data_IF_409282831319
#
_entry.id   IF_409282831319
#
_cell.length_a   1.000
_cell.length_b   1.000
_cell.length_c   1.000
_cell.angle_alpha   90.00
_cell.angle_beta   90.00
_cell.angle_gamma   90.00
#
_symmetry.space_group_name_H-M   'P 1'
#
loop_
_entity.id
_entity.type
_entity.pdbx_description
1 polymer ?
#
# COMPACT_ATOMS: atom_id res chain seq x y z
N UNK A 1 20.99 -2.70 30.92
CA UNK A 1 19.35 -2.70 31.06
C UNK A 1 18.96 -2.41 32.17
N UNK A 2 19.44 -1.39 32.69
CA UNK A 2 18.20 -1.25 34.37
C UNK A 2 16.03 -1.32 33.96
N UNK A 3 16.10 -2.46 35.03
CA UNK A 3 14.76 -2.57 35.25
C UNK A 3 14.44 -1.19 35.85
N UNK A 4 12.91 -0.93 35.47
CA UNK A 4 12.46 0.35 35.99
C UNK A 4 11.75 -0.79 37.61
N UNK A 5 12.20 0.49 38.28
CA UNK A 5 12.27 0.28 39.90
C UNK A 5 12.98 -0.85 40.06
N UNK A 6 13.68 -1.76 39.42
CA UNK A 6 14.19 -3.43 39.86
C UNK A 6 13.34 -3.88 40.17
N UNK A 7 11.89 -4.05 39.21
CA UNK A 7 10.65 -4.68 39.37
C UNK A 7 10.06 -5.24 37.94
N UNK A 8 10.35 -6.43 38.02
CA UNK A 8 9.48 -6.99 37.31
C UNK A 8 7.91 -7.31 37.12
N UNK A 9 7.24 -7.08 35.72
CA UNK A 9 5.51 -7.38 36.13
C UNK A 9 5.51 -8.55 35.45
N UNK A 10 5.04 -9.07 36.80
CA UNK A 10 4.08 -10.64 36.12
C UNK A 10 2.92 -10.65 35.34
N UNK A 11 3.77 -11.30 33.91
CA UNK A 11 2.59 -11.51 33.47
C UNK A 11 2.83 -13.36 32.95
N UNK A 12 1.75 -14.03 33.44
CA UNK A 12 1.69 -15.76 33.50
C UNK A 12 1.33 -15.86 32.77
N UNK A 13 1.79 -16.85 31.63
CA UNK A 13 1.52 -17.01 30.22
C UNK A 13 1.02 -16.38 29.15
N UNK A 14 2.13 -15.09 29.21
CA UNK A 14 2.24 -13.81 28.03
C UNK A 14 1.94 -14.80 27.03
N UNK A 15 1.53 -14.51 26.24
CA UNK A 15 1.41 -14.85 24.49
C UNK A 15 1.33 -13.86 23.52
N UNK A 16 0.99 -12.74 23.92
CA UNK A 16 1.33 -11.95 22.84
C UNK A 16 1.18 -10.48 23.68
N UNK A 17 2.20 -9.39 23.98
CA UNK A 17 2.22 -7.81 24.50
C UNK A 17 2.38 -6.78 22.91
N UNK A 18 1.21 -5.80 23.11
CA UNK A 18 2.10 -4.53 22.12
C UNK A 18 1.97 -3.43 23.18
N UNK A 19 2.18 -2.20 22.65
CA UNK A 19 2.50 -1.24 23.35
C UNK A 19 1.17 -0.34 22.58
N UNK A 20 0.78 0.86 23.52
CA UNK A 20 0.19 2.13 22.90
C UNK A 20 0.90 2.66 22.24
N UNK A 21 0.64 3.14 21.02
CA UNK A 21 1.43 3.91 19.85
C UNK A 21 2.04 5.16 20.59
N UNK A 22 0.36 6.09 21.54
CA UNK A 22 1.08 7.59 22.13
C UNK A 22 1.47 7.40 23.53
N UNK A 23 0.87 6.02 24.25
CA UNK A 23 0.70 6.46 25.65
C UNK A 23 1.65 5.74 26.32
N UNK A 24 2.19 5.52 27.67
CA UNK A 24 2.81 4.35 27.86
C UNK A 24 2.03 3.64 28.53
N UNK A 25 1.41 2.77 28.04
CA UNK A 25 0.15 1.42 28.42
C UNK A 25 0.96 0.61 27.80
N UNK A 26 0.71 -0.79 28.26
CA UNK A 26 0.89 -2.18 27.66
C UNK A 26 0.00 -2.90 27.39
N UNK A 27 -1.11 -3.45 26.28
CA UNK A 27 -1.88 -4.35 26.63
C UNK A 27 -1.20 -5.77 25.99
N UNK A 28 -1.61 -6.77 27.00
CA UNK A 28 -0.80 -8.35 26.76
C UNK A 28 -2.58 -9.16 26.89
N UNK A 29 -2.24 -10.41 26.44
CA UNK A 29 -3.06 -11.66 26.64
C UNK A 29 -2.26 -12.32 27.46
N UNK A 30 -3.50 -13.25 27.94
CA UNK A 30 -2.43 -14.50 28.27
C UNK A 30 -3.90 -15.36 28.12
N UNK A 31 -3.64 -16.88 27.63
CA UNK A 31 -4.52 -17.97 27.40
C UNK A 31 -5.04 -18.22 28.61
N UNK A 32 -6.45 -19.19 28.51
CA UNK A 32 -6.81 -20.07 30.02
C UNK A 32 -5.51 -20.93 30.40
N UNK A 33 -4.92 -21.15 31.52
CA UNK A 33 -4.58 -21.62 32.72
C UNK A 33 -4.82 -22.14 33.62
N UNK A 34 -4.61 -23.50 33.95
CA UNK A 34 -5.56 -24.24 35.13
C UNK A 34 -6.75 -23.49 35.42
N UNK A 35 -7.16 -22.90 36.85
CA UNK A 35 -8.30 -22.41 37.09
C UNK A 35 -8.15 -20.92 36.98
N UNK A 36 -7.62 -20.44 36.24
CA UNK A 36 -7.37 -18.77 35.68
C UNK A 36 -7.89 -19.29 33.91
N UNK A 37 -9.18 -18.13 33.89
CA UNK A 37 -9.35 -17.98 32.37
C UNK A 37 -8.76 -17.35 31.43
N UNK A 38 -8.70 -17.29 30.28
CA UNK A 38 -8.06 -16.42 29.24
C UNK A 38 -8.32 -14.56 29.93
N UNK A 39 -7.38 -14.39 29.56
CA UNK A 39 -7.63 -12.50 29.90
C UNK A 39 -6.62 -11.92 28.54
N UNK A 40 -7.54 -10.49 28.81
CA UNK A 40 -6.66 -9.18 27.97
C UNK A 40 -6.50 -8.59 28.99
N UNK A 41 -5.63 -7.74 29.23
CA UNK A 41 -5.05 -6.34 30.38
C UNK A 41 -4.51 -5.41 30.03
N UNK A 42 -4.85 -4.69 30.35
CA UNK A 42 -3.99 -3.02 29.89
C UNK A 42 -3.59 -2.69 31.32
N UNK A 43 -1.95 -2.23 31.10
CA UNK A 43 -0.65 -2.06 32.48
C UNK A 43 -0.56 -0.76 32.10
N UNK A 44 -0.59 0.53 32.74
CA UNK A 44 0.05 1.86 33.00
C UNK A 44 1.59 1.71 33.34
N UNK A 45 2.33 2.49 32.37
CA UNK A 45 3.90 2.66 33.15
C UNK A 45 3.81 4.59 33.35
N UNK A 46 4.42 4.35 34.31
CA UNK A 46 4.96 3.75 35.19
C UNK A 46 4.45 3.26 36.05
N UNK A 47 3.32 2.81 36.68
CA UNK A 47 2.79 3.03 37.60
C UNK A 47 3.03 1.41 38.31
N UNK A 48 2.87 0.50 37.00
CA UNK A 48 2.76 -0.98 36.86
C UNK A 48 1.43 -1.51 37.14
N UNK A 49 0.45 -0.22 37.43
CA UNK A 49 -1.25 -1.05 37.76
C UNK A 49 -1.62 -1.51 36.70
N UNK A 50 -2.52 -2.30 36.94
CA UNK A 50 -3.66 -2.73 36.22
C UNK A 50 -4.67 -2.13 35.81
N UNK A 51 -4.90 -1.15 34.80
CA UNK A 51 -5.84 -0.23 34.96
C UNK A 51 -7.53 -0.91 34.24
N UNK A 52 -6.75 -1.99 33.64
CA UNK A 52 -8.25 -2.75 32.92
C UNK A 52 -8.01 -3.98 32.57
N UNK A 53 -8.73 -4.90 33.37
CA UNK A 53 -8.96 -6.33 33.15
C UNK A 53 -10.31 -6.89 32.38
N UNK A 54 -9.77 -8.06 31.46
CA UNK A 54 -11.32 -8.65 30.96
C UNK A 54 -11.08 -9.76 30.83
N UNK A 55 -11.49 -10.43 30.90
CA UNK A 55 -11.97 -12.40 31.26
C UNK A 55 -12.14 -12.66 30.09
N UNK A 56 -11.96 -13.73 29.43
CA UNK A 56 -12.08 -14.53 28.21
C UNK A 56 -12.43 -15.38 28.60
N UNK A 57 -13.10 -16.31 27.68
CA UNK A 57 -13.64 -17.84 27.78
C UNK A 57 -13.36 -18.86 26.33
N UNK A 58 -13.69 -19.55 26.21
CA UNK A 58 -12.87 -20.44 25.58
C UNK A 58 -12.31 -19.98 24.13
N UNK A 59 -11.25 -19.02 24.65
CA UNK A 59 -9.57 -18.69 23.68
C UNK A 59 -9.43 -19.49 23.21
N UNK A 60 -8.80 -19.31 21.60
CA UNK A 60 -8.20 -20.30 20.86
C UNK A 60 -6.96 -19.20 20.62
N UNK A 61 -7.24 -18.59 20.45
CA UNK A 61 -6.30 -17.19 19.58
C UNK A 61 -6.56 -15.70 20.23
N UNK A 62 -5.90 -14.87 20.10
CA UNK A 62 -6.02 -13.64 20.55
C UNK A 62 -4.94 -12.39 19.50
N UNK A 63 -5.29 -11.88 18.67
CA UNK A 63 -4.95 -10.03 18.19
C UNK A 63 -4.75 -9.47 18.87
N UNK A 64 -4.29 -8.55 19.10
CA UNK A 64 -4.56 -6.79 19.53
C UNK A 64 -3.67 -6.12 18.84
N UNK A 65 -4.54 -5.14 18.07
CA UNK A 65 -4.95 -4.33 17.36
C UNK A 65 -4.95 -2.97 17.79
N UNK A 66 -3.73 -1.93 17.70
CA UNK A 66 -4.11 -0.63 18.67
C UNK A 66 -4.12 0.33 17.91
N UNK A 67 -5.23 1.72 18.11
CA UNK A 67 -5.18 2.65 16.95
C UNK A 67 -3.71 3.31 16.74
N UNK A 68 -3.51 3.79 15.81
CA UNK A 68 -2.59 4.85 15.97
C UNK A 68 -2.67 6.04 16.36
N UNK A 69 -3.40 6.50 16.92
CA UNK A 69 -3.20 7.84 17.77
C UNK A 69 -3.37 7.13 19.67
N UNK A 70 -3.58 5.86 19.51
CA UNK A 70 -3.70 5.20 20.87
C UNK A 70 -5.29 5.03 21.91
N UNK A 71 -6.01 5.65 20.81
CA UNK A 71 -7.33 6.08 21.42
C UNK A 71 -8.26 5.10 21.87
N UNK A 72 -8.06 3.93 20.71
CA UNK A 72 -8.57 2.40 20.83
C UNK A 72 -8.17 1.46 20.70
N UNK A 73 -8.13 0.19 21.04
CA UNK A 73 -7.86 -0.85 21.09
C UNK A 73 -8.54 -2.22 20.70
N UNK A 74 -8.25 -2.92 19.49
CA UNK A 74 -8.97 -4.37 19.05
C UNK A 74 -8.37 -5.66 19.95
N UNK A 75 -9.40 -6.14 20.72
CA UNK A 75 -8.74 -7.99 20.99
C UNK A 75 -9.80 -8.45 20.09
N UNK A 76 -9.26 -9.21 18.93
CA UNK A 76 -9.81 -10.40 18.01
C UNK A 76 -9.87 -11.22 18.28
N UNK A 77 -10.90 -11.56 19.24
CA UNK A 77 -10.51 -12.96 19.80
C UNK A 77 -11.51 -14.19 18.88
N UNK A 78 -10.56 -15.31 18.74
CA UNK A 78 -11.20 -16.35 17.99
C UNK A 78 -11.30 -17.64 19.03
N UNK A 79 -12.94 -18.23 19.21
CA UNK A 79 -13.32 -18.99 20.23
C UNK A 79 -12.75 -20.61 19.74
N UNK A 80 -12.38 -21.32 20.74
CA UNK A 80 -12.32 -22.06 20.17
C UNK A 80 -13.71 -22.83 20.40
N UNK A 81 -14.36 -23.81 19.18
CA UNK A 81 -15.09 -24.74 19.02
C UNK A 81 -15.23 -25.87 19.09
N UNK A 82 -15.72 -27.28 19.47
CA UNK A 82 -15.86 -28.71 18.93
C UNK A 82 -16.35 -29.18 17.64
N UNK A 83 -17.14 -28.31 17.11
CA UNK A 83 -17.90 -29.28 16.07
C UNK A 83 -18.07 -28.33 14.93
N UNK A 84 -18.30 -27.08 15.01
CA UNK A 84 -18.11 -26.05 13.11
C UNK A 84 -17.43 -25.09 13.45
N UNK A 85 -17.52 -24.12 12.57
CA UNK A 85 -16.84 -22.54 12.05
C UNK A 85 -16.48 -21.86 13.42
N UNK A 86 -15.37 -21.61 13.41
CA UNK A 86 -14.82 -20.35 14.96
C UNK A 86 -15.58 -19.31 14.21
N UNK A 87 -16.42 -18.90 15.78
CA UNK A 87 -16.78 -17.95 16.37
C UNK A 87 -15.37 -17.04 16.72
N UNK A 88 -15.86 -15.21 16.36
CA UNK A 88 -14.78 -14.50 16.28
C UNK A 88 -15.26 -13.45 17.12
N UNK A 89 -15.05 -12.75 18.23
CA UNK A 89 -15.74 -11.83 18.94
C UNK A 89 -14.58 -10.80 18.50
N UNK A 90 -14.58 -9.07 18.53
CA UNK A 90 -14.36 -7.98 18.91
C UNK A 90 -14.52 -7.44 20.38
N UNK A 91 -13.67 -7.35 20.71
CA UNK A 91 -13.51 -6.74 22.45
C UNK A 91 -12.60 -5.51 22.05
N UNK A 92 -13.32 -4.51 21.72
CA UNK A 92 -13.08 -3.28 21.32
C UNK A 92 -13.15 -1.88 22.43
N UNK A 93 -11.90 -1.44 22.59
CA UNK A 93 -11.95 -0.69 24.21
C UNK A 93 -11.56 0.62 23.92
N UNK A 94 -12.03 1.81 24.91
CA UNK A 94 -11.75 2.69 24.75
C UNK A 94 -10.83 3.27 25.75
N UNK A 95 -9.62 3.29 25.27
CA UNK A 95 -8.68 3.94 25.89
C UNK A 95 -8.43 5.39 27.03
N UNK A 96 -9.11 6.24 26.12
CA UNK A 96 -9.29 7.62 26.98
C UNK A 96 -10.27 7.99 27.83
N UNK A 97 -11.44 7.13 27.98
CA UNK A 97 -12.65 7.32 28.88
C UNK A 97 -12.17 6.08 29.96
N UNK A 98 -13.02 7.06 30.86
CA UNK A 98 -13.16 6.79 32.35
C UNK A 98 -13.28 5.17 32.65
N UNK A 99 -12.58 4.34 33.09
CA UNK A 99 -12.32 3.08 33.66
C UNK A 99 -12.14 2.26 32.07
N UNK A 100 -11.56 2.73 30.98
CA UNK A 100 -11.60 2.19 29.85
C UNK A 100 -12.88 1.42 29.12
N UNK A 101 -13.99 1.94 29.07
CA UNK A 101 -15.12 1.70 28.31
C UNK A 101 -14.83 0.58 27.50
N UNK A 102 -15.78 -0.36 27.21
CA UNK A 102 -15.39 -2.20 26.76
C UNK A 102 -16.87 -1.99 25.86
N UNK A 103 -16.83 -2.65 24.08
CA UNK A 103 -18.19 -2.79 23.50
C UNK A 103 -17.67 -4.35 23.20
N UNK A 104 -18.41 -5.03 23.09
CA UNK A 104 -18.14 -6.45 22.39
C UNK A 104 -19.11 -6.51 21.14
N UNK A 105 -18.42 -6.85 19.77
CA UNK A 105 -18.87 -6.85 19.14
C UNK A 105 -19.08 -8.69 18.61
N UNK A 106 -19.90 -9.34 18.20
CA UNK A 106 -19.63 -10.83 17.77
C UNK A 106 -20.23 -10.64 16.41
N UNK A 107 -19.22 -11.04 15.95
CA UNK A 107 -19.36 -11.52 13.83
C UNK A 107 -19.90 -13.01 13.95
N UNK A 108 -20.83 -12.84 12.53
CA UNK A 108 -21.65 -13.78 12.69
C UNK A 108 -20.80 -15.03 12.21
N UNK A 109 -20.91 -16.29 12.05
CA UNK A 109 -20.00 -17.30 12.14
C UNK A 109 -19.25 -17.83 10.83
N UNK A 110 -17.98 -16.64 10.67
CA UNK A 110 -17.57 -16.77 9.56
C UNK A 110 -15.85 -15.97 10.62
N UNK A 111 -14.92 -16.70 9.80
CA UNK A 111 -13.46 -16.05 9.91
C UNK A 111 -12.87 -14.87 9.78
N UNK A 112 -12.92 -14.14 10.53
CA UNK A 112 -12.04 -12.80 10.13
C UNK A 112 -10.90 -13.10 9.84
N UNK A 113 -10.50 -12.72 8.61
CA UNK A 113 -8.91 -12.36 7.96
C UNK A 113 -8.50 -11.03 7.90
N UNK A 114 -8.77 -10.11 8.67
CA UNK A 114 -8.16 -9.29 8.37
C UNK A 114 -8.42 -8.23 9.24
N UNK A 115 -8.36 -7.41 10.28
CA UNK A 115 -8.65 -6.20 10.92
C UNK A 115 -7.81 -4.55 10.78
N UNK A 116 -8.61 -3.88 10.42
CA UNK A 116 -7.69 -2.39 9.91
C UNK A 116 -8.31 -1.40 10.99
N UNK A 117 -8.03 -0.31 11.43
CA UNK A 117 -8.12 0.94 12.37
C UNK A 117 -8.02 1.58 11.29
N UNK A 118 -9.04 3.01 10.94
CA UNK A 118 -8.81 4.31 10.34
C UNK A 118 -8.15 4.84 10.96
N UNK A 119 -6.61 5.41 10.32
CA UNK A 119 -5.76 6.34 10.74
C UNK A 119 -6.39 7.71 11.49
N UNK A 120 -5.78 8.22 12.75
CA UNK A 120 -6.24 9.38 13.65
C UNK A 120 -8.00 9.48 13.30
N UNK A 121 -8.88 8.39 13.11
CA UNK A 121 -10.07 8.13 12.88
C UNK A 121 -11.00 7.33 13.79
N UNK A 122 -12.25 7.18 14.22
CA UNK A 122 -12.85 6.08 15.32
C UNK A 122 -13.65 4.94 14.27
N UNK A 123 -13.26 4.74 12.71
CA UNK A 123 -13.97 4.11 11.77
C UNK A 123 -13.14 2.84 12.05
N UNK A 124 -13.41 1.68 11.39
CA UNK A 124 -12.62 0.40 11.42
C UNK A 124 -13.42 -0.33 10.47
N UNK A 125 -12.39 -1.79 9.95
CA UNK A 125 -12.85 -2.23 8.30
C UNK A 125 -12.75 -3.53 8.98
N UNK A 126 -13.25 -4.42 8.64
CA UNK A 126 -12.86 -5.84 8.75
C UNK A 126 -13.10 -6.98 7.69
N UNK A 127 -12.43 -7.68 7.19
CA UNK A 127 -12.71 -8.52 6.20
C UNK A 127 -12.53 -9.52 7.22
N UNK A 128 -14.26 -10.60 6.04
CA UNK A 128 -14.95 -11.93 6.66
C UNK A 128 -15.28 -12.62 5.82
N UNK A 129 -15.27 -13.71 5.93
CA UNK A 129 -15.80 -14.54 5.22
C UNK A 129 -15.22 -16.57 4.86
N UNK A 130 -15.90 -17.67 4.64
CA UNK A 130 -15.58 -18.78 4.66
C UNK A 130 -14.94 -19.27 3.75
N UNK A 131 -15.02 -18.61 2.10
CA UNK A 131 -14.10 -19.26 0.94
C UNK A 131 -13.09 -18.23 0.95
N UNK A 132 -11.88 -19.49 1.28
CA UNK A 132 -10.38 -18.48 1.38
C UNK A 132 -9.89 -18.42 -0.23
N UNK A 133 -10.54 -19.58 -0.90
CA UNK A 133 -10.00 -19.42 -2.43
C UNK A 133 -10.60 -19.04 -3.35
N UNK A 134 -12.13 -18.45 -3.11
CA UNK A 134 -12.28 -17.50 -4.44
C UNK A 134 -11.63 -16.12 -4.51
N UNK A 135 -11.56 -15.52 -2.90
CA UNK A 135 -11.06 -14.68 -2.31
C UNK A 135 -12.44 -13.63 -2.57
N UNK A 136 -13.31 -14.21 -2.29
CA UNK A 136 -14.51 -13.50 -2.27
C UNK A 136 -15.32 -12.67 -1.26
N UNK A 137 -14.26 -12.51 0.06
CA UNK A 137 -14.81 -11.63 0.84
C UNK A 137 -15.87 -10.98 1.65
N UNK A 138 -16.26 -10.90 2.15
CA UNK A 138 -17.61 -9.51 3.06
C UNK A 138 -16.77 -8.51 3.39
N UNK A 139 -16.37 -7.16 3.10
CA UNK A 139 -15.88 -6.20 3.88
C UNK A 139 -16.98 -5.47 4.78
N UNK A 140 -16.78 -5.05 5.91
CA UNK A 140 -18.12 -4.53 6.84
C UNK A 140 -16.96 -3.42 7.51
N UNK A 141 -17.83 -2.35 7.58
CA UNK A 141 -17.20 -0.77 7.88
C UNK A 141 -17.68 -0.59 9.21
N UNK A 142 -17.44 -0.08 10.29
CA UNK A 142 -17.99 -0.03 11.47
C UNK A 142 -17.55 1.22 12.23
N UNK A 143 -18.00 2.32 12.95
CA UNK A 143 -17.69 3.38 13.71
C UNK A 143 -17.37 2.95 14.99
N UNK A 144 -16.90 3.40 16.09
CA UNK A 144 -17.14 4.03 17.60
C UNK A 144 -18.18 4.75 17.80
N UNK A 145 -18.45 5.92 16.89
CA UNK A 145 -19.12 6.91 17.08
C UNK A 145 -20.54 6.79 16.34
N UNK A 146 -21.49 6.35 16.79
CA UNK A 146 -23.11 6.54 16.21
C UNK A 146 -22.99 7.99 15.09
N UNK A 147 -22.94 7.36 13.76
CA UNK A 147 -22.63 8.51 12.89
C UNK A 147 -24.15 9.82 13.05
N UNK A 148 -25.14 9.51 13.44
CA UNK A 148 -26.32 10.51 13.46
C UNK A 148 -26.38 10.67 14.76
N UNK A 149 -26.73 9.76 15.47
CA UNK A 149 -26.89 10.85 17.52
C UNK A 149 -25.24 11.07 18.04
N UNK A 150 -24.28 10.84 17.51
CA UNK A 150 -22.96 10.76 17.91
C UNK A 150 -22.42 10.36 19.57
N UNK A 151 -23.45 9.30 19.66
CA UNK A 151 -23.50 8.09 20.45
C UNK A 151 -22.56 7.36 20.79
N UNK A 152 -21.69 7.11 21.63
CA UNK A 152 -20.45 6.32 21.87
C UNK A 152 -21.26 4.97 21.98
N UNK A 153 -21.37 4.21 20.84
CA UNK A 153 -21.76 3.02 20.79
C UNK A 153 -20.87 2.88 19.14
N UNK A 154 -20.49 1.16 19.11
CA UNK A 154 -20.16 0.78 18.06
C UNK A 154 -21.37 0.11 16.97
N UNK A 155 -21.63 1.18 16.01
CA UNK A 155 -22.85 0.80 14.97
C UNK A 155 -21.31 0.58 13.83
N UNK A 156 -22.31 -0.62 12.74
CA UNK A 156 -22.28 -1.18 11.39
C UNK A 156 -22.28 -0.14 10.70
N UNK A 157 -21.48 0.84 9.85
CA UNK A 157 -21.62 0.95 8.53
C UNK A 157 -22.57 0.94 7.43
N UNK A 158 -21.73 0.33 7.25
CA UNK A 158 -22.14 -0.71 5.82
C UNK A 158 -21.57 -1.99 5.36
N UNK A 159 -21.93 -2.65 4.85
CA UNK A 159 -21.30 -4.20 3.97
C UNK A 159 -21.03 -3.86 2.49
N UNK A 160 -20.11 -4.52 2.04
CA UNK A 160 -19.62 -5.50 0.65
C UNK A 160 -19.55 -6.28 0.77
N UNK A 161 -20.87 -6.62 0.27
CA UNK A 161 -21.63 -8.19 0.12
C UNK A 161 -21.95 -8.75 -0.71
N UNK A 162 -22.14 -9.77 -1.46
CA UNK A 162 -23.17 -10.63 -2.48
C UNK A 162 -22.23 -10.07 -3.63
N UNK A 163 -23.18 -9.63 -4.81
CA UNK A 163 -22.62 -9.10 -5.65
C UNK A 163 -21.74 -8.00 -6.05
N UNK A 164 -21.52 -7.47 -4.66
CA UNK A 164 -20.33 -6.07 -4.31
C UNK A 164 -19.65 -7.08 -3.20
N UNK A 165 -19.41 -8.39 -3.02
CA UNK A 165 -17.70 -8.79 -2.90
C UNK A 165 -16.76 -8.92 -3.67
N UNK A 166 -15.52 -8.58 -2.88
CA UNK A 166 -14.43 -8.12 -3.71
C UNK A 166 -13.35 -9.14 -3.15
N UNK A 167 -12.46 -9.24 -4.17
CA UNK A 167 -11.25 -10.32 -4.53
C UNK A 167 -10.07 -8.98 -3.59
N UNK A 168 -10.50 -9.62 -1.99
CA UNK A 168 -9.17 -9.01 -0.75
C UNK A 168 -9.42 -9.97 0.31
N UNK A 169 -8.01 -9.68 0.47
CA UNK A 169 -7.12 -10.43 1.70
C UNK A 169 -6.80 -9.42 2.52
N UNK A 170 -6.12 -8.09 2.35
CA UNK A 170 -5.74 -6.78 3.32
C UNK A 170 -6.54 -5.72 3.10
N UNK A 171 -6.39 -5.40 4.40
CA UNK A 171 -7.13 -4.23 4.56
C UNK A 171 -5.64 -2.87 4.55
N UNK A 172 -5.70 -1.89 3.40
CA UNK A 172 -4.58 -0.93 4.00
C UNK A 172 -4.99 0.70 3.91
N UNK A 173 -5.53 1.02 5.14
CA UNK A 173 -6.06 2.63 5.26
C UNK A 173 -4.67 3.75 5.00
N UNK A 174 -5.28 4.45 4.12
CA UNK A 174 -4.63 5.84 4.30
C UNK A 174 -4.70 6.73 5.61
N UNK A 175 -2.84 6.95 5.56
CA UNK A 175 -2.38 7.62 6.92
C UNK A 175 -3.53 8.78 7.15
N UNK A 176 -3.86 9.22 6.47
CA UNK A 176 -5.07 10.31 6.57
C UNK A 176 -6.45 10.13 6.55
N UNK A 177 -6.58 9.13 6.93
CA UNK A 177 -8.27 8.48 6.92
C UNK A 177 -9.07 8.48 5.26
N UNK A 178 -10.09 8.45 5.57
CA UNK A 178 -11.30 8.54 4.39
C UNK A 178 -11.02 7.46 3.09
N UNK A 179 -10.24 7.07 3.11
CA UNK A 179 -9.36 6.08 2.04
C UNK A 179 -8.77 5.18 2.48
N UNK A 180 -9.61 3.82 2.08
CA UNK A 180 -8.98 2.54 1.63
C UNK A 180 -8.83 1.80 0.87
N UNK A 181 -7.12 1.11 0.93
CA UNK A 181 -6.90 -0.08 -0.38
C UNK A 181 -7.17 -1.44 0.30
N UNK A 182 -8.36 -1.82 -0.28
CA UNK A 182 -8.81 -3.02 -0.37
C UNK A 182 -7.88 -4.37 -1.40
N UNK A 183 -6.98 -4.84 -0.81
CA UNK A 183 -5.94 -5.42 -1.65
C UNK A 183 -6.17 -6.59 -1.76
N UNK A 184 -6.30 -7.50 -2.82
CA UNK A 184 -5.40 -9.46 -2.89
C UNK A 184 -4.36 -9.07 -3.14
N UNK A 185 -3.73 -9.39 -2.42
CA UNK A 185 -2.48 -10.14 -2.15
C UNK A 185 -2.17 -11.80 -2.84
N UNK A 186 -2.22 -11.81 -3.60
CA UNK A 186 -1.53 -13.57 -4.58
C UNK A 186 -0.79 -13.06 -5.61
N UNK A 187 -0.45 -14.24 -6.57
CA UNK A 187 0.26 -14.44 -7.37
C UNK A 187 -0.32 -13.48 -8.51
N UNK A 188 -1.85 -13.08 -8.82
CA UNK A 188 -2.36 -12.28 -10.12
C UNK A 188 -3.23 -10.85 -8.37
N UNK A 189 -2.46 -10.28 -7.94
CA UNK A 189 -2.84 -9.22 -7.45
C UNK A 189 -4.21 -8.18 -7.76
N UNK A 190 -4.66 -8.10 -7.24
CA UNK A 190 -5.88 -6.64 -7.37
C UNK A 190 -5.62 -5.59 -6.00
N UNK A 191 -5.51 -4.24 -6.32
CA UNK A 191 -5.33 -3.04 -5.87
C UNK A 191 -6.74 -2.52 -6.04
N UNK A 192 -7.73 -2.00 -5.28
CA UNK A 192 -8.83 -1.17 -4.94
C UNK A 192 -8.62 -0.09 -4.17
N UNK A 193 -8.57 1.21 -4.91
CA UNK A 193 -8.97 1.94 -3.50
C UNK A 193 -10.61 2.90 -3.68
N UNK A 194 -10.69 2.90 -2.23
CA UNK A 194 -12.12 3.09 -2.33
C UNK A 194 -11.85 3.73 -1.19
N UNK A 195 -12.96 5.14 -1.23
CA UNK A 195 -13.35 5.96 -0.32
C UNK A 195 -14.68 5.54 0.34
N UNK A 196 -14.40 5.74 1.58
CA UNK A 196 -15.31 5.11 2.84
C UNK A 196 -16.87 6.42 2.96
N UNK A 197 -15.97 7.93 2.73
CA UNK A 197 -17.11 8.87 2.84
C UNK A 197 -18.03 9.08 1.98
N UNK A 198 -17.67 8.89 0.84
CA UNK A 198 -18.53 8.83 -0.60
C UNK A 198 -18.79 6.84 -0.91
N UNK A 199 -18.31 6.45 -0.04
CA UNK A 199 -18.98 4.34 -0.98
C UNK A 199 -18.48 4.46 -1.84
N UNK A 200 -17.81 4.95 -3.19
CA UNK A 200 -17.09 5.29 -4.09
C UNK A 200 -15.91 4.38 -4.36
N UNK A 201 -15.89 3.23 -5.55
CA UNK A 201 -14.61 3.17 -5.95
C UNK A 201 -13.63 4.11 -6.16
N UNK A 202 -12.22 4.52 -6.41
CA UNK A 202 -12.04 5.45 -7.25
C UNK A 202 -11.13 4.92 -8.10
N UNK A 203 -10.69 3.82 -7.92
CA UNK A 203 -9.55 3.66 -9.01
C UNK A 203 -10.10 1.79 -8.38
N UNK A 204 -9.66 0.63 -10.06
CA UNK A 204 -9.09 -1.07 -9.81
C UNK A 204 -8.29 -1.00 -10.54
N UNK A 205 -7.29 -1.59 -10.26
CA UNK A 205 -5.66 -2.41 -10.63
C UNK A 205 -5.96 -4.01 -10.62
N UNK A 206 -6.48 -4.46 -11.25
CA UNK A 206 -6.37 -5.76 -11.42
C UNK A 206 -5.69 -6.64 -12.21
N UNK A 207 -5.02 -7.55 -12.62
CA UNK A 207 -4.21 -8.49 -13.14
C UNK A 207 -2.37 -7.44 -12.60
N UNK A 208 -2.34 -7.41 -11.62
CA UNK A 208 -1.04 -7.40 -11.17
C UNK A 208 -0.01 -8.35 -10.89
N UNK A 209 1.27 -8.11 -11.03
CA UNK A 209 2.18 -8.91 -10.78
C UNK A 209 1.89 -8.92 -9.30
N UNK A 210 2.01 -9.99 -8.31
CA UNK A 210 2.83 -10.50 -7.16
C UNK A 210 2.86 -9.60 -6.06
N UNK A 211 2.18 -8.99 -5.38
CA UNK A 211 2.77 -8.16 -4.57
C UNK A 211 2.84 -8.54 -3.24
N UNK A 212 4.23 -8.45 -2.68
CA UNK A 212 4.43 -8.60 -1.46
C UNK A 212 5.46 -7.43 0.01
N UNK A 213 5.27 -6.71 -0.88
CA UNK A 213 5.26 -5.21 -0.23
C UNK A 213 4.37 -4.60 -0.47
N UNK A 214 3.25 -3.78 0.54
CA UNK A 214 2.24 -2.62 -0.04
C UNK A 214 2.50 -1.62 1.19
N UNK A 215 2.55 -0.49 1.42
CA UNK A 215 2.61 0.45 1.86
C UNK A 215 2.51 1.89 1.52
N UNK A 216 1.72 2.85 2.52
CA UNK A 216 1.20 4.29 2.15
C UNK A 216 2.57 4.84 3.00
N UNK A 217 3.22 5.89 2.06
CA UNK A 217 3.70 7.23 2.58
C UNK A 217 3.24 7.98 3.09
N UNK A 218 4.61 8.48 4.54
CA UNK A 218 3.69 8.79 5.47
C UNK A 218 2.58 9.63 5.24
N UNK A 219 2.56 10.86 4.15
CA UNK A 219 1.67 11.68 3.84
C UNK A 219 0.25 11.08 3.15
N UNK A 220 -0.44 9.98 2.90
CA UNK A 220 -1.27 9.21 2.45
C UNK A 220 -1.23 9.53 1.19
N UNK A 221 -0.50 10.11 0.41
CA UNK A 221 -0.48 10.88 -1.05
C UNK A 221 -0.41 9.98 -1.97
N UNK A 222 0.67 8.65 -1.61
CA UNK A 222 1.23 7.80 -2.53
C UNK A 222 1.46 6.40 -2.14
N UNK A 223 0.75 5.24 -2.49
CA UNK A 223 0.80 4.28 -2.44
C UNK A 223 1.60 3.10 -3.34
N UNK A 224 2.82 2.89 -2.52
CA UNK A 224 4.10 1.62 -2.82
C UNK A 224 3.36 0.43 -3.24
N UNK A 225 3.39 -0.12 -4.09
CA UNK A 225 3.81 -1.76 -4.09
C UNK A 225 5.14 -2.23 -4.35
N UNK A 226 5.67 -3.30 -3.99
CA UNK A 226 6.83 -3.69 -4.56
C UNK A 226 6.78 -5.34 -5.16
N UNK A 227 7.92 -5.81 -5.40
CA UNK A 227 8.04 -7.07 -5.21
C UNK A 227 9.32 -6.97 -5.19
N UNK A 228 9.93 -7.61 -3.86
CA UNK A 228 11.18 -7.89 -3.39
C UNK A 228 11.68 -8.93 -3.47
N UNK A 229 12.83 -9.15 -3.48
CA UNK A 229 14.15 -10.40 -3.35
C UNK A 229 14.41 -10.72 -1.99
N UNK A 230 14.57 -11.52 -1.28
CA UNK A 230 15.45 -11.75 -0.23
C UNK A 230 16.89 -11.58 -0.30
N UNK A 231 17.26 -11.29 -0.12
CA UNK A 231 19.16 -10.97 -0.19
C UNK A 231 19.61 -12.33 0.65
N UNK A 232 20.96 -12.89 -0.54
CA UNK A 232 21.17 -14.31 0.03
C UNK A 232 20.39 -15.70 -1.13
N UNK A 233 19.55 -15.15 -1.61
CA UNK A 233 18.77 -16.24 -2.96
C UNK A 233 19.11 -15.76 -4.25
N UNK A 234 19.76 -16.06 -4.62
CA UNK A 234 20.25 -16.21 -6.36
C UNK A 234 19.00 -17.04 -6.67
N UNK A 235 18.58 -18.11 -6.50
CA UNK A 235 17.49 -18.26 -7.35
C UNK A 235 16.16 -18.07 -6.68
N UNK A 236 16.02 -16.61 -6.85
CA UNK A 236 14.38 -16.06 -6.76
C UNK A 236 13.36 -16.73 -7.54
N UNK A 237 12.72 -17.45 -6.96
CA UNK A 237 11.69 -17.82 -8.24
C UNK A 237 10.59 -16.69 -9.09
N UNK A 238 10.67 -15.80 -8.36
CA UNK A 238 10.22 -14.22 -9.05
C UNK A 238 11.04 -12.91 -9.27
N UNK A 239 12.14 -13.23 -9.98
CA UNK A 239 13.01 -12.41 -10.19
C UNK A 239 12.52 -11.63 -11.11
N UNK A 240 11.31 -12.17 -12.02
CA UNK A 240 11.64 -11.38 -13.51
C UNK A 240 10.68 -10.18 -13.19
N UNK A 241 10.06 -9.93 -12.17
CA UNK A 241 8.91 -9.11 -12.24
C UNK A 241 9.24 -7.85 -10.58
N UNK A 242 11.05 -7.94 -10.36
CA UNK A 242 11.64 -7.21 -9.46
C UNK A 242 11.62 -5.67 -9.36
N UNK A 243 10.94 -5.04 -8.19
CA UNK A 243 10.78 -3.48 -8.58
C UNK A 243 9.79 -2.80 -8.04
N UNK A 244 8.94 -1.98 -8.08
CA UNK A 244 8.01 -0.76 -7.75
C UNK A 244 7.10 -0.18 -8.23
N UNK A 245 6.13 -0.34 -7.81
CA UNK A 245 4.83 0.71 -8.75
C UNK A 245 4.45 1.36 -7.64
N UNK A 246 4.53 2.90 -7.91
CA UNK A 246 3.74 3.93 -7.15
C UNK A 246 2.49 4.50 -7.89
N UNK A 247 1.59 4.57 -6.73
CA UNK A 247 0.11 5.29 -7.21
C UNK A 247 0.53 6.15 -6.22
N UNK A 248 -0.61 7.05 -6.84
CA UNK A 248 -1.80 8.29 -6.13
C UNK A 248 -2.37 8.02 -5.46
N UNK A 249 -3.05 8.38 -4.20
CA UNK A 249 -4.24 8.21 -3.79
C UNK A 249 -5.71 7.62 -4.28
N UNK A 250 -5.40 8.33 -5.22
CA UNK A 250 -6.86 8.15 -6.38
C UNK A 250 -6.24 6.70 -7.23
N UNK A 251 -5.15 5.83 -6.81
CA UNK A 251 -5.02 4.75 -7.90
C UNK A 251 -4.22 5.14 -9.46
N UNK A 252 -3.92 6.21 -9.27
CA UNK A 252 -3.41 6.63 -11.10
C UNK A 252 -1.63 6.25 -10.70
N UNK A 253 -1.60 5.70 -11.72
CA UNK A 253 0.20 4.83 -11.99
C UNK A 253 0.94 6.67 -11.59
N UNK A 254 1.94 6.25 -11.40
CA UNK A 254 3.22 7.52 -11.29
C UNK A 254 4.48 7.22 -11.85
N UNK A 255 5.09 6.39 -11.36
CA UNK A 255 6.07 5.24 -11.31
C UNK A 255 6.04 4.17 -11.44
N UNK A 256 6.16 3.86 -12.90
CA UNK A 256 7.03 2.26 -12.32
C UNK A 256 8.24 2.00 -12.75
N UNK A 257 8.87 1.46 -11.64
CA UNK A 257 10.16 1.39 -12.07
C UNK A 257 10.72 -0.53 -11.81
N UNK A 258 11.02 -1.28 -12.82
CA UNK A 258 11.39 -2.64 -12.88
C UNK A 258 13.41 -2.36 -12.29
N UNK A 259 13.30 -3.08 -11.76
CA UNK A 259 15.05 -3.26 -11.23
C UNK A 259 15.09 -4.89 -10.76
N UNK A 260 16.44 -5.74 -11.66
CA UNK A 260 16.78 -6.48 -11.47
C UNK A 260 17.58 -6.61 -10.27
N UNK A 261 17.23 -7.13 -9.32
CA UNK A 261 17.92 -7.75 -7.99
C UNK A 261 17.28 -6.55 -7.01
N UNK A 262 16.39 -6.36 -7.14
CA UNK A 262 15.38 -5.44 -5.88
C UNK A 262 14.87 -6.25 -4.57
N UNK A 263 16.06 -5.71 -3.60
CA UNK A 263 16.03 -6.49 -2.32
C UNK A 263 14.91 -5.86 -1.78
N UNK A 264 14.73 -3.92 -1.41
CA UNK A 264 14.24 -3.63 -0.53
C UNK A 264 13.65 -1.99 -1.07
N UNK A 265 12.22 -1.74 -1.24
CA UNK A 265 11.28 -0.54 -0.93
C UNK A 265 11.31 0.11 0.92
N UNK A 266 11.67 1.22 1.18
CA UNK A 266 10.84 1.53 2.71
C UNK A 266 11.25 2.94 2.26
N UNK A 267 9.68 3.35 2.63
CA UNK A 267 9.59 5.09 2.97
C UNK A 267 10.10 5.74 3.77
N UNK A 268 11.16 6.86 3.41
CA UNK A 268 11.48 7.84 4.64
C UNK A 268 10.09 8.06 5.43
N UNK A 269 11.17 7.69 6.70
CA UNK A 269 9.79 8.23 7.78
C UNK A 269 9.47 9.82 8.23
N UNK A 270 8.39 10.58 8.09
CA UNK A 270 8.44 11.81 7.94
C UNK A 270 8.28 12.47 9.41
N UNK A 271 9.40 13.54 9.77
CA UNK A 271 9.48 14.30 11.67
C UNK A 271 7.75 14.33 11.48
N UNK A 272 7.64 14.48 12.90
CA UNK A 272 6.64 15.31 13.34
C UNK A 272 6.76 16.66 12.77
N UNK A 273 5.78 17.72 12.54
CA UNK A 273 5.80 18.73 11.80
C UNK A 273 5.79 19.70 13.21
N UNK A 274 7.23 20.47 12.82
CA UNK A 274 7.17 21.76 13.63
C UNK A 274 6.50 22.78 13.44
N UNK A 275 5.47 22.99 13.01
CA UNK A 275 4.30 23.58 13.02
C UNK A 275 3.22 24.00 14.11
N UNK A 276 3.08 24.48 14.53
CA UNK A 276 2.19 24.94 15.71
C UNK A 276 0.58 24.12 15.25
N UNK A 277 -0.55 24.07 15.81
CA UNK A 277 -1.79 23.88 15.47
C UNK A 277 -2.43 24.91 14.73
N UNK A 278 -2.32 26.37 15.62
CA UNK A 278 -2.81 27.46 14.88
C UNK A 278 -1.89 27.75 12.91
N UNK A 279 -0.95 27.66 13.07
CA UNK A 279 0.11 27.52 11.99
C UNK A 279 -0.27 26.06 10.78
N UNK A 280 -0.94 25.59 11.25
CA UNK A 280 -1.48 24.38 10.28
C UNK A 280 -2.80 24.74 10.01
N UNK A 281 -3.53 25.25 10.92
CA UNK A 281 -5.03 25.58 10.60
C UNK A 281 -4.98 26.61 9.58
N UNK A 282 -4.00 27.62 9.49
CA UNK A 282 -3.44 28.78 8.57
C UNK A 282 -2.81 28.46 7.92
N UNK A 283 -2.66 27.46 7.40
CA UNK A 283 -1.57 26.93 6.07
C UNK A 283 -2.94 26.20 5.03
N UNK A 284 -4.11 25.54 5.88
CA UNK A 284 -4.87 24.89 5.62
C UNK A 284 -6.01 25.78 5.01
N UNK A 285 -6.05 27.35 5.73
CA UNK A 285 -7.36 28.28 5.62
C UNK A 285 -6.71 28.84 3.89
N UNK A 286 -5.63 28.95 3.60
CA UNK A 286 -4.84 29.46 3.14
C UNK A 286 -4.11 28.93 1.55
N UNK A 287 -4.82 27.50 1.50
CA UNK A 287 -4.36 26.49 1.03
C UNK A 287 -4.31 27.04 -0.48
N UNK A 288 -6.07 27.32 -0.97
CA UNK A 288 -5.91 28.22 -2.58
C UNK A 288 -4.73 29.24 -3.28
N UNK A 289 -4.17 29.26 -2.24
CA UNK A 289 -3.34 31.00 -2.11
C UNK A 289 -2.07 29.83 -2.65
N UNK A 290 -1.45 29.31 -1.77
CA UNK A 290 -0.54 27.97 -1.87
C UNK A 290 -0.38 27.29 -3.20
N UNK A 291 -1.54 26.59 -3.32
CA UNK A 291 -1.87 25.94 -4.91
C UNK A 291 -1.53 26.63 -6.10
N UNK A 292 -2.12 28.20 -5.72
CA UNK A 292 -1.92 28.78 -7.33
C UNK A 292 -0.47 29.00 -7.22
N UNK A 293 0.07 29.77 -6.44
CA UNK A 293 1.54 29.52 -6.26
C UNK A 293 2.63 28.80 -6.38
N UNK A 294 2.02 27.22 -6.01
CA UNK A 294 3.44 26.33 -6.36
C UNK A 294 2.92 25.45 -7.71
N UNK A 295 1.79 25.50 -8.11
CA UNK A 295 1.48 25.58 -9.90
C UNK A 295 1.69 26.09 -10.57
N UNK A 296 1.98 27.38 -10.27
CA UNK A 296 3.12 28.49 -11.38
C UNK A 296 4.75 28.34 -11.17
N UNK A 297 5.07 27.76 -10.32
CA UNK A 297 6.45 27.64 -10.07
C UNK A 297 6.74 26.45 -10.63
N UNK A 298 5.78 24.91 -10.20
CA UNK A 298 5.73 23.52 -11.05
C UNK A 298 6.07 23.82 -12.17
N UNK A 299 5.17 24.43 -13.17
CA UNK A 299 5.01 24.53 -14.32
C UNK A 299 6.39 25.29 -14.70
N UNK A 300 6.83 26.56 -14.45
CA UNK A 300 7.95 27.47 -14.96
C UNK A 300 9.05 26.40 -14.40
N UNK A 301 9.39 25.60 -14.00
CA UNK A 301 10.46 24.44 -13.57
C UNK A 301 10.14 23.21 -14.66
N UNK A 302 9.11 22.48 -14.72
CA UNK A 302 8.76 22.18 -16.22
C UNK A 302 9.41 22.38 -17.43
N UNK A 303 8.97 23.44 -17.88
CA UNK A 303 9.27 24.40 -19.22
C UNK A 303 10.70 24.57 -19.10
N UNK A 304 11.65 25.22 -18.05
CA UNK A 304 12.29 25.56 -17.99
C UNK A 304 13.64 23.73 -18.25
N UNK A 305 12.87 22.77 -17.78
CA UNK A 305 13.50 21.24 -17.97
C UNK A 305 13.20 21.28 -19.17
N UNK A 306 12.03 21.03 -19.92
CA UNK A 306 11.60 20.69 -21.37
C UNK A 306 12.45 21.80 -22.08
N UNK A 307 13.11 22.84 -22.08
CA UNK A 307 13.91 24.03 -22.74
C UNK A 307 15.09 23.23 -22.84
N UNK A 308 15.64 23.02 -21.58
CA UNK A 308 17.53 22.25 -21.71
C UNK A 308 17.30 21.06 -22.06
N UNK A 309 16.60 20.23 -22.20
CA UNK A 309 16.67 19.14 -22.81
C UNK A 309 16.45 19.28 -24.64
N UNK A 310 15.33 20.28 -24.79
CA UNK A 310 15.36 20.65 -26.28
C UNK A 310 16.56 21.07 -26.54
N UNK A 311 17.30 21.82 -25.95
CA UNK A 311 19.00 22.72 -26.41
C UNK A 311 19.64 21.69 -26.70
N UNK A 312 19.54 20.27 -25.73
CA UNK A 312 20.87 19.80 -25.50
C UNK A 312 20.45 18.53 -27.11
N UNK A 313 19.57 18.41 -26.94
CA UNK A 313 18.66 17.44 -28.28
C UNK A 313 19.09 18.35 -30.06
N UNK A 314 18.88 19.23 -29.57
CA UNK A 314 19.35 20.48 -30.45
C UNK A 314 20.74 20.44 -30.80
N UNK A 315 21.73 20.88 -30.13
CA UNK A 315 22.60 20.28 -30.14
C UNK A 315 23.60 18.91 -30.51
N UNK A 316 22.90 18.12 -30.11
CA UNK A 316 23.36 16.34 -30.63
C UNK A 316 23.33 16.55 -32.04
N UNK A 317 22.35 17.17 -32.22
CA UNK A 317 21.60 16.88 -33.59
C UNK A 317 22.55 17.81 -34.73
N UNK A 318 22.83 19.36 -34.37
CA UNK A 318 23.79 19.83 -34.87
C UNK A 318 25.16 19.23 -35.27
N UNK A 319 25.77 18.80 -34.24
CA UNK A 319 26.95 18.14 -33.98
C UNK A 319 26.89 16.61 -34.38
N UNK A 320 25.93 16.19 -34.93
CA UNK A 320 25.79 14.75 -35.85
C UNK A 320 25.70 15.30 -37.07
N UNK A 321 25.30 16.54 -37.75
CA UNK A 321 24.88 16.79 -39.28
C UNK A 321 26.58 17.80 -39.51
N UNK A 322 26.97 18.22 -38.46
CA UNK A 322 27.97 18.55 -38.74
C UNK A 322 28.87 17.61 -38.92
N UNK A 323 29.23 16.29 -38.11
CA UNK A 323 29.77 15.41 -38.34
C UNK A 323 30.00 14.45 -39.71
N UNK A 324 28.67 14.10 -39.96
CA UNK A 324 27.74 13.57 -41.14
C UNK A 324 27.81 14.56 -42.53
N UNK A 325 28.21 15.44 -42.45
CA UNK A 325 28.55 16.29 -43.23
C UNK A 325 30.09 16.27 -43.66
N UNK A 326 31.03 16.37 -42.51
CA UNK A 326 32.15 16.27 -43.41
C UNK A 326 32.56 14.59 -43.84
N UNK A 327 32.06 13.92 -42.98
CA UNK A 327 32.39 12.35 -43.58
C UNK A 327 31.63 11.97 -44.53
N UNK A 328 30.22 12.76 -45.54
CA UNK A 328 30.08 12.38 -46.47
C UNK A 328 30.70 13.06 -47.61
N UNK A 329 31.34 14.47 -47.40
CA UNK A 329 32.49 15.27 -48.10
C UNK A 329 33.65 14.09 -48.18
N UNK A 330 33.87 13.96 -47.46
CA UNK A 330 35.33 12.87 -47.11
C UNK A 330 34.77 11.78 -48.17
N UNK A 331 33.79 11.33 -48.30
CA UNK A 331 33.47 10.04 -48.78
C UNK A 331 33.25 10.48 -49.62
N UNK A 332 32.50 11.31 -50.95
CA UNK A 332 32.50 11.72 -52.41
C UNK A 332 33.63 12.16 -52.71
N UNK A 333 34.40 12.78 -51.80
CA UNK A 333 36.13 12.77 -52.58
C UNK A 333 36.76 11.65 -52.95
N UNK A 334 36.30 10.36 -51.99
CA UNK A 334 36.91 9.22 -52.18
C UNK A 334 36.43 8.20 -53.37
N UNK A 335 35.05 9.19 -53.78
CA UNK A 335 33.99 8.41 -54.11
C UNK A 335 34.79 7.37 -55.68
N UNK A 336 35.54 7.65 -56.41
CA UNK A 336 36.10 7.46 -57.60
C UNK A 336 37.08 6.44 -57.86
N UNK A 337 37.95 6.78 -56.49
CA UNK A 337 39.00 5.60 -55.34
C UNK A 337 38.23 4.27 -55.45
N UNK A 338 37.02 4.36 -54.43
CA UNK A 338 36.36 3.26 -54.07
C UNK A 338 35.62 2.40 -54.92
N UNK A 339 35.20 3.33 -56.14
CA UNK A 339 34.28 2.56 -56.93
C UNK A 339 35.53 1.65 -58.07
N UNK A 340 36.43 2.27 -58.39
CA UNK A 340 37.69 1.32 -58.64
C UNK A 340 37.95 0.35 -58.02
N UNK A 341 37.87 0.80 -56.76
CA UNK A 341 38.34 -0.72 -56.10
C UNK A 341 37.85 -1.79 -55.88
N UNK A 342 36.14 -1.15 -56.04
CA UNK A 342 35.07 -2.07 -56.08
C UNK A 342 34.72 -2.76 -57.86
N UNK A 343 36.58 -2.56 -58.54
CA UNK A 343 35.92 -3.05 -60.03
C UNK A 343 34.88 -2.50 -60.67
N UNK A 344 34.33 -1.41 -60.48
CA UNK A 344 33.82 -0.04 -60.96
C UNK A 344 31.93 -0.79 -60.85
N UNK A 345 31.60 -1.27 -59.17
CA UNK A 345 30.80 -1.29 -58.76
C UNK A 345 30.56 -0.21 -58.12
N UNK A 346 29.12 0.94 -58.20
CA UNK A 346 28.59 1.39 -57.22
C UNK A 346 27.55 1.80 -56.03
N UNK A 347 28.30 1.28 -54.64
CA UNK A 347 27.18 0.84 -53.76
C UNK A 347 26.36 1.94 -53.45
N UNK A 348 26.16 3.08 -53.84
CA UNK A 348 25.25 4.29 -53.93
C UNK A 348 24.39 4.16 -54.84
N UNK A 349 24.81 3.62 -55.92
CA UNK A 349 23.98 3.95 -57.04
C UNK A 349 22.63 3.36 -56.68
N UNK A 350 21.49 3.89 -56.66
CA UNK A 350 20.27 3.20 -56.89
C UNK A 350 19.85 2.38 -57.24
N UNK A 351 20.20 2.35 -58.76
CA UNK A 351 19.83 1.45 -60.00
C UNK A 351 20.42 -0.03 -59.69
N UNK A 352 21.59 0.29 -58.50
CA UNK A 352 22.24 -0.94 -58.74
C UNK A 352 21.82 -2.26 -57.08
N UNK A 353 20.17 -1.20 -56.46
CA UNK A 353 19.53 -1.57 -55.68
C UNK A 353 17.91 -2.15 -55.95
N UNK A 354 17.51 -3.59 -55.80
CA UNK A 354 16.01 -3.90 -56.24
C UNK A 354 15.64 -3.21 -54.46
N UNK A 355 14.77 -1.88 -54.55
CA UNK A 355 14.02 -1.73 -53.41
C UNK A 355 12.54 -2.33 -53.49
N UNK A 356 12.30 -3.29 -52.76
CA UNK A 356 11.44 -3.71 -52.31
C UNK A 356 10.42 -2.89 -51.06
N UNK A 357 9.64 -2.31 -51.48
CA UNK A 357 8.43 -1.52 -50.45
C UNK A 357 7.63 -2.85 -49.91
N UNK A 358 7.90 -3.18 -48.98
CA UNK A 358 7.33 -4.49 -47.72
C UNK A 358 6.52 -3.79 -46.58
N UNK A 359 4.65 -3.26 -46.76
CA UNK A 359 4.15 -3.42 -46.15
C UNK A 359 4.16 -4.66 -45.11
N UNK A 360 4.54 -4.41 -43.78
CA UNK A 360 3.94 -5.39 -43.09
C UNK A 360 3.18 -4.48 -42.18
N UNK A 361 2.31 -5.57 -42.05
CA UNK A 361 0.78 -5.35 -40.97
C UNK A 361 1.36 -5.98 -40.50
N UNK A 362 2.18 -5.21 -38.75
CA UNK A 362 2.16 -5.61 -37.31
C UNK A 362 0.78 -5.91 -36.60
N UNK A 363 0.57 -7.21 -36.74
CA UNK A 363 -0.95 -7.76 -36.27
C UNK A 363 -0.13 -7.88 -34.51
N UNK A 364 -0.31 -7.39 -33.92
CA UNK A 364 -0.34 -7.71 -32.45
C UNK A 364 -0.02 -9.32 -32.21
N UNK A 365 0.46 -9.69 -31.38
CA UNK A 365 0.50 -11.40 -31.32
C UNK A 365 -0.72 -11.46 -30.25
N UNK A 366 -2.08 -12.21 -30.57
CA UNK A 366 -2.71 -12.94 -29.65
C UNK A 366 -4.21 -13.28 -30.29
N UNK A 367 -3.77 -14.23 -29.99
CA UNK A 367 -4.52 -15.88 -30.73
C UNK A 367 -4.65 -17.11 -31.60
N UNK A 368 -4.24 -17.87 -31.63
CA UNK A 368 -3.77 -18.56 -32.76
C UNK A 368 -5.30 -19.51 -32.28
N UNK A 369 -6.42 -18.60 -32.92
CA UNK A 369 -7.75 -19.30 -32.89
C UNK A 369 -8.48 -18.51 -34.19
N UNK A 370 -8.31 -19.06 -35.50
CA UNK A 370 -9.34 -19.42 -36.72
C UNK A 370 -8.70 -19.60 -37.82
N UNK A 371 -7.30 -20.52 -37.94
CA UNK A 371 -7.15 -21.36 -39.45
C UNK A 371 -8.76 -22.16 -39.79
N UNK A 372 -9.64 -21.70 -40.75
CA UNK A 372 -11.00 -22.12 -41.31
C UNK A 372 -11.70 -21.98 -42.61
#
# INVERSE_FOLDING_TARGET
MELLDRKSIRAEGLRGFDWCPKDNLIAYWAPERQQQPARVVLVELPSKKEVRRKPLFYVEDCELTWQNEGEYLCAQVTHKKRQSKKKVSLELFRVKEAGIALEMVEIDATPVRDFAWEPAGHRFAIIHGDDANSYRFSVSFYSMIHPTTGQKEVTLLYRLEGQKARPVNKLLWSPNGSIIVLAKLAEASSLEFYDVDSHSTLAKRDDLSRIDYLKWDPSGRYLTDAIQQPMGNSYYKYSYDNGFRMWTFQGTLIAHVEKNQFYMFQWRPRPPSLLTAEQQRKVKKDLRKYERRFDKEDREKEMNKKKEEWRKKGARRAEFRAFYATRLAEFQARKAELVALQKGYDDEELENYEIRVVTRRMVPLGDPELAG
#
